data_IF_026496912430
#
_entry.id   IF_026496912430
#
_cell.length_a   1.000
_cell.length_b   1.000
_cell.length_c   1.000
_cell.angle_alpha   90.00
_cell.angle_beta   90.00
_cell.angle_gamma   90.00
#
_symmetry.space_group_name_H-M   'P 1'
#
loop_
_entity.id
_entity.type
_entity.pdbx_description
1 polymer ?
#
# COMPACT_ATOMS: atom_id res chain seq x y z
N UNK A 1 2.62 -16.95 -23.99
CA UNK A 1 1.01 -16.34 -23.54
C UNK A 1 1.66 -15.65 -21.79
N UNK A 2 1.73 -14.04 -22.26
CA UNK A 2 2.17 -13.57 -21.02
C UNK A 2 0.93 -13.19 -19.84
N UNK A 3 0.71 -13.86 -19.27
CA UNK A 3 -0.49 -14.28 -18.11
C UNK A 3 -0.13 -13.04 -17.31
N UNK A 4 -1.30 -12.54 -16.58
CA UNK A 4 -0.81 -11.37 -15.00
C UNK A 4 -0.34 -12.58 -14.43
N UNK A 5 -0.04 -11.69 -13.61
CA UNK A 5 0.47 -12.60 -12.39
C UNK A 5 -0.32 -13.30 -11.40
N UNK A 6 -1.77 -12.54 -11.23
CA UNK A 6 -2.99 -13.00 -10.70
C UNK A 6 -4.35 -13.19 -11.49
N UNK A 7 -4.85 -14.08 -11.46
CA UNK A 7 -6.03 -14.41 -12.26
C UNK A 7 -7.12 -14.83 -11.44
N UNK A 8 -8.02 -13.84 -11.18
CA UNK A 8 -8.92 -13.99 -10.15
C UNK A 8 -10.60 -14.18 -10.11
N UNK A 9 -11.09 -14.89 -9.97
CA UNK A 9 -12.64 -15.33 -10.07
C UNK A 9 -13.50 -15.32 -8.85
N UNK A 10 -14.57 -14.58 -9.00
CA UNK A 10 -15.72 -14.58 -8.25
C UNK A 10 -16.87 -14.93 -8.59
N UNK A 11 -17.50 -16.61 -7.64
CA UNK A 11 -18.61 -17.11 -8.28
C UNK A 11 -19.66 -16.50 -7.36
N UNK A 12 -21.10 -16.14 -8.04
CA UNK A 12 -22.12 -16.03 -6.80
C UNK A 12 -23.02 -17.31 -6.99
N UNK A 13 -23.73 -17.62 -5.75
CA UNK A 13 -24.41 -18.57 -5.76
C UNK A 13 -25.66 -18.55 -5.10
N UNK A 14 -26.67 -19.15 -5.49
CA UNK A 14 -28.17 -19.05 -4.73
C UNK A 14 -27.66 -19.53 -3.25
N UNK A 15 -28.89 -18.61 -2.43
CA UNK A 15 -28.11 -18.92 -0.58
C UNK A 15 -28.52 -20.18 -0.77
N UNK A 16 -29.69 -20.64 -0.71
CA UNK A 16 -30.79 -21.87 -0.61
C UNK A 16 -30.26 -22.99 -1.12
N UNK A 17 -30.04 -23.15 -3.00
CA UNK A 17 -29.66 -24.36 -3.47
C UNK A 17 -28.05 -24.49 -3.65
N UNK A 18 -27.49 -23.59 -3.17
CA UNK A 18 -25.74 -23.65 -3.75
C UNK A 18 -26.06 -23.57 -5.07
N UNK A 19 -26.70 -23.38 -6.14
CA UNK A 19 -26.51 -23.30 -7.70
C UNK A 19 -25.78 -22.22 -7.88
N UNK A 20 -24.76 -22.41 -8.90
CA UNK A 20 -23.94 -21.36 -9.23
C UNK A 20 -24.95 -20.18 -10.06
N UNK A 21 -25.01 -18.97 -9.88
CA UNK A 21 -25.76 -17.69 -10.36
C UNK A 21 -24.79 -16.74 -11.18
N UNK A 22 -23.80 -16.71 -10.86
CA UNK A 22 -22.72 -15.96 -12.09
C UNK A 22 -21.48 -16.76 -11.57
N UNK A 23 -20.19 -16.42 -12.78
CA UNK A 23 -18.91 -16.25 -12.10
C UNK A 23 -18.33 -15.09 -13.52
N UNK A 24 -17.55 -14.71 -12.60
CA UNK A 24 -16.91 -13.23 -13.32
C UNK A 24 -15.41 -13.23 -12.91
N UNK A 25 -14.69 -12.28 -13.56
CA UNK A 25 -13.93 -11.56 -13.26
C UNK A 25 -13.62 -10.95 -11.87
N UNK A 26 -12.53 -11.29 -11.01
CA UNK A 26 -12.75 -10.47 -9.83
C UNK A 26 -11.19 -9.64 -9.34
N UNK A 27 -10.35 -9.34 -10.61
CA UNK A 27 -9.19 -8.54 -10.78
C UNK A 27 -9.61 -7.15 -10.39
N UNK A 28 -10.35 -6.50 -10.62
CA UNK A 28 -10.53 -5.41 -10.42
C UNK A 28 -11.88 -5.21 -9.15
N UNK A 29 -11.96 -6.01 -9.11
CA UNK A 29 -12.88 -5.80 -7.40
C UNK A 29 -11.77 -6.44 -6.58
N UNK A 30 -11.08 -7.27 -6.56
CA UNK A 30 -9.95 -6.94 -5.54
C UNK A 30 -9.05 -5.75 -5.53
N UNK A 31 -8.57 -5.31 -6.79
CA UNK A 31 -7.52 -3.72 -6.48
C UNK A 31 -8.55 -2.81 -6.10
N UNK A 32 -9.86 -2.89 -6.16
CA UNK A 32 -10.83 -2.10 -5.55
C UNK A 32 -10.88 -1.70 -4.04
N UNK A 33 -11.11 -3.40 -3.75
CA UNK A 33 -11.21 -3.80 -1.95
C UNK A 33 -9.86 -2.91 -1.56
N UNK A 34 -8.65 -3.65 -1.81
CA UNK A 34 -7.65 -3.37 -1.74
C UNK A 34 -7.39 -2.15 -1.63
N UNK A 35 -7.11 -1.26 -2.08
CA UNK A 35 -7.42 0.04 -2.08
C UNK A 35 -8.03 1.03 -1.67
N UNK A 36 -9.09 0.36 -1.61
CA UNK A 36 -10.55 1.17 -0.07
C UNK A 36 -9.91 1.21 1.21
N UNK A 37 -9.08 0.21 1.37
CA UNK A 37 -8.93 -0.61 3.15
C UNK A 37 -8.21 0.74 3.28
N UNK A 38 -6.95 1.20 3.00
CA UNK A 38 -6.17 2.37 3.16
C UNK A 38 -6.54 3.57 3.35
N UNK A 39 -7.59 3.51 1.97
CA UNK A 39 -8.25 4.92 2.30
C UNK A 39 -9.20 5.40 3.31
N UNK A 40 -9.97 3.88 3.59
CA UNK A 40 -10.84 4.26 4.81
C UNK A 40 -10.29 4.52 6.22
N UNK A 41 -9.00 3.96 6.45
CA UNK A 41 -8.66 3.96 7.40
C UNK A 41 -7.72 5.58 7.53
N UNK A 42 -7.34 5.88 6.51
CA UNK A 42 -7.00 6.99 6.32
C UNK A 42 -7.94 8.22 7.01
N UNK A 43 -9.49 8.40 6.53
CA UNK A 43 -10.55 9.34 7.10
C UNK A 43 -10.36 9.22 8.32
N UNK A 44 -9.75 8.47 9.01
CA UNK A 44 -10.10 8.48 10.70
C UNK A 44 -8.62 8.58 11.88
N UNK A 45 -7.67 8.24 10.50
CA UNK A 45 -5.80 7.78 11.16
C UNK A 45 -5.10 8.95 10.66
N UNK A 46 -5.32 9.82 9.37
CA UNK A 46 -4.45 10.75 8.92
C UNK A 46 -4.75 11.75 9.22
N UNK A 47 -4.26 13.16 9.26
CA UNK A 47 -4.57 14.17 9.67
C UNK A 47 -4.99 14.68 8.62
N UNK A 48 -6.18 15.91 9.26
CA UNK A 48 -7.02 16.04 7.98
C UNK A 48 -6.56 17.22 7.10
N UNK A 49 -5.31 18.05 7.82
CA UNK A 49 -4.73 19.04 7.39
C UNK A 49 -3.69 18.56 6.42
N UNK A 50 -3.57 16.74 5.68
CA UNK A 50 -3.02 16.31 4.74
C UNK A 50 -2.74 16.88 3.93
N UNK A 51 -1.64 17.17 2.96
CA UNK A 51 -1.82 17.90 1.56
C UNK A 51 -0.81 16.82 0.75
N UNK A 52 0.13 16.40 1.28
CA UNK A 52 1.10 15.40 0.14
C UNK A 52 0.59 14.15 0.86
N UNK A 53 0.85 13.18 -0.97
CA UNK A 53 0.36 11.59 -1.04
C UNK A 53 1.63 11.26 -1.30
N UNK A 54 2.28 10.18 -0.73
CA UNK A 54 3.33 9.15 -1.31
C UNK A 54 2.52 7.76 -2.14
N UNK A 55 2.86 7.73 -3.44
CA UNK A 55 2.35 6.60 -4.04
C UNK A 55 3.20 5.97 -4.02
N UNK A 56 4.08 4.73 -3.26
CA UNK A 56 4.91 4.00 -3.68
C UNK A 56 4.57 2.12 -4.06
N UNK A 57 5.38 2.14 -5.55
CA UNK A 57 4.57 0.80 -6.22
C UNK A 57 2.99 1.66 -7.04
N UNK A 58 3.49 2.42 -8.01
CA UNK A 58 2.34 3.06 -8.35
C UNK A 58 1.56 2.75 -9.53
N UNK A 59 0.84 1.00 -8.82
CA UNK A 59 0.36 0.27 -10.15
C UNK A 59 -1.54 0.27 -9.80
N UNK A 60 -1.95 -1.24 -10.55
CA UNK A 60 -3.37 -1.02 -10.23
C UNK A 60 -3.80 -0.82 -8.30
N UNK A 61 -3.15 -1.68 -7.53
CA UNK A 61 -3.61 -0.99 -6.41
C UNK A 61 -3.82 0.32 -5.38
N UNK A 62 -2.35 0.85 -6.00
CA UNK A 62 -2.14 2.11 -5.86
C UNK A 62 -3.16 3.08 -6.74
N UNK A 63 -3.49 2.51 -8.03
CA UNK A 63 -4.51 3.47 -8.47
C UNK A 63 -5.70 3.51 -8.08
N UNK A 64 -6.09 2.43 -7.62
CA UNK A 64 -7.55 2.04 -6.80
C UNK A 64 -7.61 2.77 -5.66
N UNK A 65 -6.73 3.05 -4.38
CA UNK A 65 -6.53 3.38 -3.70
C UNK A 65 -6.52 5.48 -3.31
N UNK A 66 -5.64 5.40 -4.75
CA UNK A 66 -5.31 7.39 -4.84
C UNK A 66 -7.12 7.85 -4.88
N UNK A 67 -8.05 6.82 -6.23
CA UNK A 67 -9.54 7.41 -6.09
C UNK A 67 -10.12 7.39 -4.74
N UNK A 68 -9.77 6.54 -3.95
CA UNK A 68 -10.50 6.30 -2.35
C UNK A 68 -10.26 7.60 -1.29
N UNK A 69 -8.50 7.72 -1.61
CA UNK A 69 -8.01 8.88 -1.14
C UNK A 69 -8.13 10.35 -1.52
N UNK A 70 -8.38 10.54 -2.87
CA UNK A 70 -8.43 11.74 -3.26
C UNK A 70 -10.23 12.28 -2.38
N UNK A 71 -11.04 10.96 -2.22
CA UNK A 71 -12.36 11.32 -1.81
C UNK A 71 -12.24 11.80 -0.21
N UNK A 72 -11.49 11.13 0.18
CA UNK A 72 -11.53 11.38 2.20
C UNK A 72 -10.50 11.83 2.67
N UNK A 73 -9.56 12.56 1.80
CA UNK A 73 -8.22 13.80 1.95
C UNK A 73 -8.49 15.08 0.59
N UNK A 74 -9.72 15.66 0.94
CA UNK A 74 -9.69 16.59 -0.02
C UNK A 74 -8.77 17.76 -0.13
N UNK A 75 -7.63 17.67 0.70
CA UNK A 75 -6.80 19.11 0.92
C UNK A 75 -5.29 18.54 0.13
N UNK A 76 -5.26 17.15 -0.50
CA UNK A 76 -4.34 16.69 -1.21
C UNK A 76 -3.70 17.77 -2.05
N UNK A 77 -3.03 18.25 -2.42
CA UNK A 77 -2.49 19.05 -3.26
C UNK A 77 -0.94 18.43 -4.01
N UNK A 78 -0.34 17.75 -3.69
CA UNK A 78 1.00 16.71 -3.85
C UNK A 78 0.62 15.94 -4.02
N UNK A 79 1.84 14.81 -5.35
CA UNK A 79 1.73 13.65 -5.10
C UNK A 79 3.14 13.74 -5.45
N UNK A 80 3.14 12.24 -4.87
CA UNK A 80 5.05 11.46 -4.76
C UNK A 80 4.51 10.32 -5.59
N UNK A 81 5.58 10.05 -6.61
CA UNK A 81 5.57 8.57 -6.96
C UNK A 81 6.70 8.16 -7.44
N UNK A 82 6.80 6.82 -6.81
CA UNK A 82 7.61 5.94 -6.81
C UNK A 82 7.69 4.39 -7.67
N UNK A 83 8.21 4.61 -8.40
CA UNK A 83 8.24 3.27 -9.52
C UNK A 83 9.68 2.80 -9.34
N UNK A 84 9.77 2.03 -10.15
CA UNK A 84 11.05 0.71 -10.14
C UNK A 84 12.26 1.71 -10.66
N UNK A 85 11.81 2.78 -11.09
CA UNK A 85 12.72 3.84 -12.22
C UNK A 85 11.57 5.25 -12.14
N UNK A 86 12.49 6.28 -12.16
CA UNK A 86 11.55 7.21 -12.45
C UNK A 86 10.96 7.70 -14.24
N UNK A 87 11.44 6.81 -14.70
CA UNK A 87 10.90 6.70 -16.12
C UNK A 87 9.71 4.69 -16.37
N UNK A 88 9.18 4.40 -15.08
CA UNK A 88 8.55 3.58 -15.46
C UNK A 88 7.05 3.45 -16.20
N UNK A 89 6.86 2.68 -16.93
CA UNK A 89 5.76 2.71 -17.65
C UNK A 89 4.36 3.06 -16.34
N UNK A 90 4.50 2.55 -15.13
CA UNK A 90 3.35 2.92 -14.13
C UNK A 90 3.17 3.85 -13.67
N UNK A 91 4.43 4.38 -13.48
CA UNK A 91 4.78 5.75 -12.27
C UNK A 91 4.28 7.19 -13.51
N UNK A 92 4.48 7.01 -14.75
CA UNK A 92 4.27 8.16 -16.19
C UNK A 92 2.50 7.85 -16.56
N UNK A 93 1.74 6.53 -16.49
CA UNK A 93 0.87 6.43 -16.29
C UNK A 93 -0.12 7.24 -15.44
N UNK A 94 0.47 6.52 -14.08
CA UNK A 94 0.00 7.05 -13.08
C UNK A 94 -0.23 8.68 -13.00
N UNK A 95 0.50 9.39 -13.23
CA UNK A 95 1.29 11.27 -13.56
C UNK A 95 -0.27 11.22 -14.44
N UNK A 96 0.16 10.61 -15.76
CA UNK A 96 -0.97 11.25 -16.46
C UNK A 96 -2.88 10.98 -16.10
N UNK A 97 -2.39 9.77 -15.45
CA UNK A 97 -4.04 10.20 -15.04
C UNK A 97 -4.19 10.93 -13.79
N UNK A 98 -3.21 11.35 -12.88
CA UNK A 98 -3.24 11.99 -11.83
C UNK A 98 -3.86 13.57 -12.65
N UNK A 99 -3.24 14.33 -13.81
CA UNK A 99 -3.17 15.53 -14.42
C UNK A 99 -5.16 15.54 -14.91
N UNK A 100 -5.05 14.62 -15.80
CA UNK A 100 -6.24 14.32 -16.13
C UNK A 100 -7.60 14.50 -15.19
N UNK A 101 -7.94 13.79 -13.94
CA UNK A 101 -8.62 13.25 -13.43
C UNK A 101 -8.76 14.30 -12.23
N UNK A 102 -7.46 14.69 -11.32
CA UNK A 102 -7.57 15.67 -10.16
C UNK A 102 -7.04 17.04 -10.58
N UNK A 103 -7.16 18.10 -11.04
CA UNK A 103 -6.72 19.62 -11.39
C UNK A 103 -6.76 19.90 -10.23
N UNK A 104 -7.17 19.40 -8.88
CA UNK A 104 -6.57 20.25 -8.04
C UNK A 104 -5.33 19.76 -7.07
N UNK A 105 -4.61 19.05 -8.02
CA UNK A 105 -3.11 18.44 -7.52
C UNK A 105 -2.02 19.03 -8.44
N UNK A 106 -1.67 20.25 -7.78
CA UNK A 106 -0.77 21.49 -8.24
C UNK A 106 0.87 20.57 -8.70
N UNK A 107 1.12 19.79 -7.82
CA UNK A 107 2.33 18.89 -8.14
C UNK A 107 2.86 17.67 -8.14
N UNK A 108 3.21 16.92 -9.01
CA UNK A 108 3.38 15.52 -8.84
C UNK A 108 4.79 15.28 -9.02
N UNK A 109 5.24 14.68 -8.52
CA UNK A 109 6.66 14.32 -8.58
C UNK A 109 7.27 13.21 -8.64
N UNK A 110 8.16 13.02 -9.76
CA UNK A 110 8.94 11.12 -9.88
C UNK A 110 9.82 10.86 -9.23
N UNK A 111 9.78 10.46 -7.53
CA UNK A 111 10.80 10.07 -6.85
C UNK A 111 11.26 8.89 -7.60
N UNK A 112 12.70 9.40 -7.41
CA UNK A 112 14.05 8.16 -7.85
C UNK A 112 14.16 7.48 -6.62
N UNK A 113 14.40 7.57 -5.61
CA UNK A 113 14.47 6.88 -4.04
C UNK A 113 13.36 6.61 -3.39
N UNK A 114 13.11 5.93 -2.01
CA UNK A 114 12.47 5.57 -1.23
C UNK A 114 11.98 6.53 -0.44
N UNK A 115 13.53 6.82 -0.14
CA UNK A 115 13.39 8.03 1.20
C UNK A 115 13.04 9.02 0.36
N UNK A 116 13.39 9.63 -0.96
CA UNK A 116 12.74 11.03 -1.35
C UNK A 116 11.02 10.65 -1.57
N UNK A 117 10.48 9.72 -1.85
CA UNK A 117 9.35 9.55 -1.81
C UNK A 117 8.61 9.42 -0.58
N UNK A 118 9.42 9.09 0.72
CA UNK A 118 8.38 9.28 2.21
C UNK A 118 9.07 11.14 2.13
N UNK A 119 10.45 11.34 2.59
CA UNK A 119 10.46 12.50 3.07
C UNK A 119 8.80 13.53 2.65
N UNK A 120 8.80 14.54 3.60
CA UNK A 120 7.32 15.89 3.78
C UNK A 120 6.49 15.30 3.21
N UNK A 121 6.01 13.87 3.40
CA UNK A 121 4.79 12.85 3.25
C UNK A 121 3.95 13.03 4.36
N UNK A 122 2.37 13.41 3.88
CA UNK A 122 1.48 13.36 4.94
C UNK A 122 0.85 12.11 5.25
N UNK A 123 0.42 11.36 4.38
CA UNK A 123 0.30 10.10 3.91
C UNK A 123 1.18 9.16 2.97
N UNK A 124 1.74 8.08 3.49
CA UNK A 124 2.24 7.41 2.74
C UNK A 124 1.73 6.09 2.30
N UNK A 125 1.73 5.40 1.21
CA UNK A 125 0.52 4.74 0.84
C UNK A 125 1.44 3.27 -0.45
N UNK A 126 1.87 2.54 0.32
CA UNK A 126 2.82 1.21 -0.25
C UNK A 126 2.36 0.22 -1.05
N UNK A 127 2.47 -0.34 -1.96
CA UNK A 127 1.67 -1.46 -2.80
C UNK A 127 2.70 -1.95 -3.66
N UNK A 128 3.95 -1.75 -3.12
CA UNK A 128 5.29 -2.87 -4.61
C UNK A 128 4.67 -4.14 -4.47
N UNK A 129 5.55 -4.47 -5.52
CA UNK A 129 5.77 -5.77 -5.76
C UNK A 129 7.27 -6.28 -5.46
N UNK A 130 7.20 -6.70 -4.04
CA UNK A 130 8.91 -6.61 -3.87
C UNK A 130 9.27 -8.55 -4.17
N UNK A 131 10.11 -8.30 -4.98
CA UNK A 131 11.26 -9.43 -4.87
C UNK A 131 12.68 -9.29 -4.14
N UNK A 132 13.48 -10.42 -3.52
CA UNK A 132 14.52 -10.42 -3.20
C UNK A 132 15.81 -9.11 -3.51
N UNK A 133 15.57 -8.87 -4.98
CA UNK A 133 17.07 -7.97 -5.90
C UNK A 133 16.20 -6.65 -5.60
N UNK A 134 14.86 -6.23 -5.65
CA UNK A 134 14.19 -4.84 -5.22
C UNK A 134 13.85 -4.66 -4.17
N UNK A 135 14.07 -5.40 -3.21
CA UNK A 135 13.37 -5.16 -1.88
C UNK A 135 14.39 -3.58 -1.25
N UNK A 136 14.10 -2.60 -0.90
CA UNK A 136 14.86 -1.36 -0.27
C UNK A 136 14.16 -1.14 1.33
N UNK A 137 15.00 -1.44 1.80
CA UNK A 137 14.87 -1.09 3.55
C UNK A 137 14.12 0.66 3.91
N UNK A 138 13.22 0.54 4.32
CA UNK A 138 12.39 1.64 5.14
C UNK A 138 12.92 2.40 6.49
N UNK A 139 12.75 3.28 6.41
CA UNK A 139 13.53 4.16 7.93
C UNK A 139 12.90 5.12 8.23
N UNK A 140 12.42 4.88 9.63
CA UNK A 140 10.88 5.94 10.11
C UNK A 140 11.45 6.99 10.05
N UNK A 141 12.47 7.18 10.15
CA UNK A 141 13.25 8.83 10.31
C UNK A 141 13.30 9.48 9.08
N UNK A 142 12.73 8.64 7.99
CA UNK A 142 12.88 9.72 6.67
C UNK A 142 11.02 10.54 6.73
N UNK A 143 9.76 9.71 7.52
CA UNK A 143 9.10 10.29 7.83
C UNK A 143 9.16 11.50 8.60
N UNK A 144 7.99 12.64 8.58
CA UNK A 144 7.40 13.73 9.07
C UNK A 144 6.81 13.31 10.26
N UNK A 145 7.07 14.16 11.25
CA UNK A 145 6.26 13.45 12.19
C UNK A 145 4.42 14.00 12.62
N UNK A 146 3.68 13.05 12.65
CA UNK A 146 2.25 12.80 12.04
C UNK A 146 2.46 12.25 10.62
N UNK A 147 3.11 11.96 9.92
CA UNK A 147 2.88 10.92 9.05
C UNK A 147 2.24 9.73 9.35
N UNK A 148 0.94 9.10 8.37
CA UNK A 148 0.34 8.06 8.72
C UNK A 148 1.00 7.12 7.06
N UNK A 149 1.57 5.89 7.54
CA UNK A 149 2.20 5.16 6.58
C UNK A 149 1.03 3.78 6.40
N UNK A 150 0.45 3.45 5.11
CA UNK A 150 -0.49 2.42 4.53
C UNK A 150 0.50 1.83 4.00
N UNK A 151 0.77 0.29 4.41
CA UNK A 151 1.39 -0.96 3.47
C UNK A 151 0.57 -1.74 3.64
N UNK A 152 0.50 -1.54 2.12
CA UNK A 152 -0.50 -2.86 1.70
C UNK A 152 0.39 -4.18 0.93
N UNK A 153 1.44 -3.35 0.42
CA UNK A 153 2.74 -4.20 0.54
C UNK A 153 3.68 -5.25 1.17
N UNK A 154 5.40 -5.24 0.93
CA UNK A 154 6.23 -5.31 2.04
C UNK A 154 7.24 -4.46 2.28
N UNK A 155 7.48 -3.43 3.02
CA UNK A 155 8.55 -2.78 3.49
C UNK A 155 9.82 -3.77 4.29
N UNK A 156 10.95 -3.63 3.65
CA UNK A 156 11.84 -3.97 4.58
C UNK A 156 12.03 -3.30 6.09
N UNK A 157 12.07 -4.17 6.91
CA UNK A 157 12.00 -2.99 8.09
C UNK A 157 13.23 -4.09 8.62
N UNK A 158 14.70 -3.34 9.05
CA UNK A 158 15.37 -3.69 9.63
C UNK A 158 15.73 -3.98 11.19
N UNK A 159 14.91 -3.22 11.56
CA UNK A 159 14.65 -2.16 13.38
C UNK A 159 13.23 -2.07 13.57
N UNK A 160 13.13 -3.82 14.53
CA UNK A 160 11.76 -3.66 15.17
C UNK A 160 11.60 -2.81 15.97
N UNK A 161 12.27 -2.03 16.71
CA UNK A 161 12.46 -1.29 18.22
C UNK A 161 11.95 0.04 17.49
N UNK A 162 12.15 0.60 16.30
CA UNK A 162 11.94 1.87 15.64
C UNK A 162 10.47 1.91 15.79
N UNK A 163 9.59 0.94 15.65
CA UNK A 163 8.07 0.76 15.61
C UNK A 163 7.73 0.62 17.62
N UNK A 164 8.46 0.92 18.05
CA UNK A 164 8.11 0.81 19.60
C UNK A 164 7.32 2.28 19.72
N UNK A 165 7.97 3.02 19.36
CA UNK A 165 7.44 4.40 19.43
C UNK A 165 6.09 5.26 18.77
N UNK A 166 5.35 3.93 17.66
CA UNK A 166 4.43 4.25 16.77
C UNK A 166 3.40 3.92 17.05
N UNK A 167 2.45 4.53 16.75
CA UNK A 167 0.72 4.05 16.87
C UNK A 167 0.65 2.88 15.62
N UNK A 168 0.70 1.28 16.09
CA UNK A 168 0.17 0.30 14.68
C UNK A 168 -1.45 0.15 15.33
N UNK A 169 -2.10 0.26 14.36
CA UNK A 169 -3.54 -0.42 13.76
C UNK A 169 -3.70 -0.75 12.73
N UNK A 170 -4.23 -2.13 12.97
CA UNK A 170 -4.53 -3.27 12.18
C UNK A 170 -5.76 -3.42 11.70
N UNK A 171 -6.26 -3.83 10.76
CA UNK A 171 -7.83 -4.16 10.26
C UNK A 171 -8.51 -5.44 11.22
N UNK A 172 -7.49 -6.52 11.53
CA UNK A 172 -8.06 -7.43 11.96
C UNK A 172 -7.01 -8.05 12.99
N UNK A 173 -7.48 -8.18 14.57
CA UNK A 173 -6.65 -8.09 15.70
C UNK A 173 -6.11 -9.75 15.51
N UNK A 174 -7.70 -10.46 15.29
CA UNK A 174 -7.49 -11.93 15.86
C UNK A 174 -6.22 -12.56 15.08
N UNK A 175 -6.65 -12.11 13.39
CA UNK A 175 -5.63 -12.66 12.05
C UNK A 175 -4.00 -12.11 12.75
N UNK A 176 -4.09 -11.35 13.13
CA UNK A 176 -2.24 -10.53 13.63
C UNK A 176 -1.69 -11.95 14.77
N UNK A 177 -2.95 -11.73 16.06
CA UNK A 177 -2.72 -12.82 17.16
C UNK A 177 -2.44 -13.71 16.69
N UNK A 178 -3.21 -14.42 15.78
CA UNK A 178 -2.50 -15.93 15.27
C UNK A 178 -1.26 -15.95 14.47
N UNK A 179 -1.23 -15.15 13.50
CA UNK A 179 0.05 -14.84 12.95
C UNK A 179 1.56 -14.91 13.93
N UNK A 180 1.28 -14.06 14.91
CA UNK A 180 1.98 -13.69 16.05
C UNK A 180 2.91 -15.08 16.47
N UNK A 181 1.53 -15.38 17.01
CA UNK A 181 1.69 -16.92 17.95
C UNK A 181 2.45 -17.72 17.39
N UNK A 182 1.92 -18.15 15.93
CA UNK A 182 2.56 -19.10 15.11
C UNK A 182 4.03 -18.36 14.48
N UNK A 183 4.12 -16.94 14.39
CA UNK A 183 5.48 -16.50 14.23
C UNK A 183 6.53 -16.57 15.61
N UNK A 184 6.04 -16.54 16.55
CA UNK A 184 6.95 -17.23 17.76
C UNK A 184 7.30 -18.59 18.12
N UNK A 185 6.41 -19.24 17.87
CA UNK A 185 6.49 -20.62 17.20
C UNK A 185 7.49 -21.24 16.76
N UNK A 186 7.69 -20.53 15.37
CA UNK A 186 8.69 -21.07 14.26
C UNK A 186 9.84 -19.66 14.69
N UNK A 187 10.07 -19.24 15.28
CA UNK A 187 11.20 -18.41 15.00
C UNK A 187 11.03 -17.43 13.74
N UNK A 188 11.31 -16.08 13.45
CA UNK A 188 11.19 -14.82 12.98
C UNK A 188 11.35 -15.51 11.24
N UNK A 189 10.89 -15.38 10.51
CA UNK A 189 11.39 -15.45 8.91
C UNK A 189 10.40 -14.41 8.46
N UNK A 190 11.78 -13.76 7.26
CA UNK A 190 11.23 -12.57 6.00
C UNK A 190 10.17 -13.65 5.48
N UNK A 191 9.80 -12.68 4.16
CA UNK A 191 8.88 -13.22 3.24
C UNK A 191 9.40 -14.26 2.62
N UNK A 192 10.57 -14.29 2.95
CA UNK A 192 11.35 -15.24 1.62
C UNK A 192 11.62 -16.47 2.38
N UNK A 193 11.29 -16.68 3.81
CA UNK A 193 11.77 -17.63 4.60
C UNK A 193 13.00 -17.60 4.96
N UNK A 194 14.15 -16.68 5.23
CA UNK A 194 15.13 -16.61 5.63
C UNK A 194 14.78 -16.22 7.27
N UNK A 195 15.55 -17.07 8.17
CA UNK A 195 15.53 -16.52 10.01
C UNK A 195 16.00 -15.01 10.03
N UNK A 196 15.15 -14.59 10.88
CA UNK A 196 15.29 -12.99 11.15
C UNK A 196 15.92 -13.76 12.71
N UNK A 197 16.69 -12.58 13.08
CA UNK A 197 16.93 -12.45 14.39
C UNK A 197 16.39 -11.78 14.99
N UNK A 198 15.30 -11.96 15.85
CA UNK A 198 14.26 -10.53 16.59
C UNK A 198 14.94 -10.78 18.19
N UNK A 199 15.17 -9.51 18.51
CA UNK A 199 15.22 -9.67 20.01
C UNK A 199 13.83 -9.07 20.65
N UNK A 200 13.52 -9.59 21.41
CA UNK A 200 12.40 -9.23 21.99
C UNK A 200 12.20 -8.66 23.30
#
# INVERSE_FOLDING_TARGET
LKLPRSILMVTLSDVDTGAPKAIMSANLLSAMRTGAMPAMSAKYLARKDSRVLSLIGPGVINKCALMCYMEVLPHIEKIKLRGSSVNSRTALAMKEFIEEKYPQVKEIEICSTLREACEDADVVSEAMSVTKENMEEFHLEWLKKGATVFSMGSFLYRQFDDFLGTKMVVDNYGMYEKYMNNFIARGPVDAFGNKREWVI
#
